data_IF_831211417504
#
_entry.id   IF_831211417504
#
_cell.length_a   1.000
_cell.length_b   1.000
_cell.length_c   1.000
_cell.angle_alpha   90.00
_cell.angle_beta   90.00
_cell.angle_gamma   90.00
#
_symmetry.space_group_name_H-M   'P 1'
#
loop_
_entity.id
_entity.type
_entity.pdbx_description
1 polymer ?
#
# COMPACT_ATOMS: atom_id res chain seq x y z
N UNK A 1 -44.56 -1.23 -28.97
CA UNK A 1 -43.38 -0.70 -30.02
C UNK A 1 -42.31 -1.59 -28.42
N UNK A 2 -41.12 -2.46 -28.83
CA UNK A 2 -40.69 -2.65 -27.95
C UNK A 2 -39.29 -1.78 -27.85
N UNK A 3 -38.69 -1.68 -26.39
CA UNK A 3 -37.46 -0.73 -25.96
C UNK A 3 -36.59 -1.61 -25.94
N UNK A 4 -35.31 -1.18 -27.26
CA UNK A 4 -34.43 -1.91 -27.40
C UNK A 4 -33.60 -1.03 -26.14
N UNK A 5 -33.15 -2.55 -25.36
CA UNK A 5 -31.81 -1.71 -24.36
C UNK A 5 -30.83 -1.40 -24.59
N UNK A 6 -31.02 0.21 -24.86
CA UNK A 6 -29.86 0.71 -25.08
C UNK A 6 -29.16 1.66 -24.06
N UNK A 7 -27.70 1.55 -24.12
CA UNK A 7 -26.60 2.69 -22.78
C UNK A 7 -25.85 1.80 -22.54
N UNK A 8 -24.99 2.50 -21.71
CA UNK A 8 -23.94 1.78 -21.38
C UNK A 8 -23.74 0.26 -20.06
N UNK A 9 -25.07 0.27 -19.16
CA UNK A 9 -25.36 -0.41 -18.60
C UNK A 9 -26.42 -1.61 -19.40
N UNK A 10 -26.52 -1.85 -20.72
CA UNK A 10 -26.74 -2.44 -21.59
C UNK A 10 -26.03 -3.01 -22.31
N UNK A 11 -24.72 -2.96 -22.60
CA UNK A 11 -23.62 -3.32 -23.09
C UNK A 11 -22.54 -4.34 -23.00
N UNK A 12 -22.10 -5.25 -23.81
CA UNK A 12 -21.12 -5.97 -23.49
C UNK A 12 -20.26 -5.52 -22.20
N UNK A 13 -19.85 -6.74 -21.25
CA UNK A 13 -19.30 -6.50 -20.15
C UNK A 13 -17.58 -6.10 -20.34
N UNK A 14 -17.28 -6.69 -21.23
CA UNK A 14 -16.05 -6.31 -21.83
C UNK A 14 -15.64 -4.92 -22.36
N UNK A 15 -16.76 -4.59 -23.01
CA UNK A 15 -16.90 -3.38 -23.86
C UNK A 15 -17.32 -2.50 -22.47
N UNK A 16 -17.76 -2.18 -21.60
CA UNK A 16 -18.09 -1.84 -20.55
C UNK A 16 -16.59 -1.77 -19.66
N UNK A 17 -15.78 -1.90 -19.66
CA UNK A 17 -14.68 -2.52 -18.74
C UNK A 17 -13.32 -1.65 -19.71
N UNK A 18 -13.11 -1.59 -20.92
CA UNK A 18 -12.69 -1.31 -21.96
C UNK A 18 -13.00 0.29 -21.95
N UNK A 19 -14.07 0.24 -22.42
CA UNK A 19 -14.79 1.87 -22.34
C UNK A 19 -14.49 2.74 -20.25
N UNK A 20 -14.80 2.12 -19.32
CA UNK A 20 -14.50 3.02 -18.10
C UNK A 20 -13.04 3.02 -17.57
N UNK A 21 -12.24 1.65 -18.58
CA UNK A 21 -10.42 2.05 -18.37
C UNK A 21 -9.96 3.36 -19.02
N UNK A 22 -10.79 3.36 -20.44
CA UNK A 22 -10.27 4.66 -21.09
C UNK A 22 -10.77 5.60 -20.90
N UNK A 23 -11.90 5.52 -19.75
CA UNK A 23 -12.45 6.96 -18.99
C UNK A 23 -11.61 7.04 -18.01
N UNK A 24 -10.64 6.61 -17.02
CA UNK A 24 -10.10 6.70 -16.21
C UNK A 24 -9.02 7.30 -16.49
N UNK A 25 -8.77 6.77 -17.63
CA UNK A 25 -7.09 7.18 -18.37
C UNK A 25 -7.14 8.69 -18.72
N UNK A 26 -7.81 8.40 -19.74
CA UNK A 26 -8.70 10.22 -20.35
C UNK A 26 -8.44 11.23 -19.13
N UNK A 27 -9.08 11.23 -17.86
CA UNK A 27 -9.58 11.72 -16.48
C UNK A 27 -7.81 12.03 -16.45
N UNK A 28 -7.11 10.83 -16.03
CA UNK A 28 -5.67 11.75 -15.37
C UNK A 28 -4.93 12.21 -16.75
N UNK A 29 -5.15 11.71 -17.89
CA UNK A 29 -4.08 12.72 -18.66
C UNK A 29 -4.63 14.03 -19.20
N UNK A 30 -6.24 14.11 -18.97
CA UNK A 30 -6.39 15.81 -19.09
C UNK A 30 -5.99 16.62 -17.99
N UNK A 31 -5.30 15.95 -16.76
CA UNK A 31 -5.32 16.65 -15.85
C UNK A 31 -6.66 16.63 -14.83
N UNK A 32 -7.68 16.41 -15.34
CA UNK A 32 -8.87 16.57 -13.84
C UNK A 32 -8.66 16.19 -12.74
N UNK A 33 -8.14 14.56 -13.23
CA UNK A 33 -7.76 13.87 -11.92
C UNK A 33 -7.11 14.40 -10.94
N UNK A 34 -7.50 14.09 -9.45
CA UNK A 34 -6.21 14.32 -8.56
C UNK A 34 -5.22 13.61 -8.89
N UNK A 35 -3.82 13.67 -9.01
CA UNK A 35 -2.51 13.00 -8.08
C UNK A 35 -2.47 12.47 -6.96
N UNK A 36 -3.15 11.26 -6.48
CA UNK A 36 -2.67 11.40 -4.51
C UNK A 36 -1.39 10.65 -4.74
N UNK A 37 -0.34 11.71 -4.07
CA UNK A 37 0.83 10.84 -3.07
C UNK A 37 0.56 9.88 -2.62
N UNK A 38 1.28 9.32 -2.23
CA UNK A 38 1.66 8.18 -1.27
C UNK A 38 1.40 8.49 -0.03
N UNK A 39 1.44 9.82 0.22
CA UNK A 39 0.67 10.44 1.53
C UNK A 39 -0.64 10.91 1.36
N UNK A 40 -0.89 10.91 0.86
CA UNK A 40 -2.24 11.79 0.77
C UNK A 40 -3.15 10.64 0.39
N UNK A 41 -2.95 9.00 -0.11
CA UNK A 41 -3.72 7.85 -0.49
C UNK A 41 -3.57 7.23 0.83
N UNK A 42 -2.59 7.15 2.04
CA UNK A 42 -2.57 6.99 2.77
C UNK A 42 -3.67 7.48 3.68
N UNK A 43 -3.90 8.79 3.86
CA UNK A 43 -4.70 9.79 4.81
C UNK A 43 -5.68 9.70 4.14
N UNK A 44 -6.21 9.40 3.05
CA UNK A 44 -7.70 9.22 2.36
C UNK A 44 -7.74 7.66 2.93
N UNK A 45 -7.01 6.69 2.81
CA UNK A 45 -7.29 5.56 3.28
C UNK A 45 -7.60 5.20 4.74
N UNK A 46 -6.40 6.07 5.64
CA UNK A 46 -7.00 6.21 7.15
C UNK A 46 -8.46 6.64 7.31
N UNK A 47 -8.55 8.13 6.83
CA UNK A 47 -9.77 8.75 6.78
C UNK A 47 -11.25 7.77 6.66
N UNK A 48 -10.77 7.30 5.22
CA UNK A 48 -12.29 6.18 4.90
C UNK A 48 -11.93 5.09 5.79
N UNK A 49 -11.51 4.17 6.32
CA UNK A 49 -11.48 3.39 7.48
C UNK A 49 -11.82 3.58 8.70
N UNK A 50 -11.70 4.90 9.48
CA UNK A 50 -12.20 5.96 10.14
C UNK A 50 -13.82 5.65 10.17
N UNK A 51 -14.25 6.56 8.91
CA UNK A 51 -15.48 6.70 8.81
C UNK A 51 -16.12 5.54 8.76
N UNK A 52 -15.76 4.55 7.96
CA UNK A 52 -16.54 3.27 7.75
C UNK A 52 -17.10 2.59 9.39
N UNK A 53 -16.09 2.54 10.41
CA UNK A 53 -16.19 2.07 11.95
C UNK A 53 -17.08 3.11 12.41
N UNK A 54 -16.98 4.51 12.32
CA UNK A 54 -17.71 5.31 13.06
C UNK A 54 -19.51 5.18 12.53
N UNK A 55 -19.47 4.99 11.03
CA UNK A 55 -20.95 5.08 10.18
C UNK A 55 -21.71 3.64 10.52
N UNK A 56 -20.74 2.55 11.51
CA UNK A 56 -21.08 1.54 11.62
C UNK A 56 -21.29 0.85 10.02
N UNK A 57 -20.94 0.90 9.19
CA UNK A 57 -20.94 0.23 7.91
C UNK A 57 -19.52 -0.46 7.84
N UNK A 58 -18.93 -0.47 8.57
CA UNK A 58 -17.39 -1.68 8.72
C UNK A 58 -18.28 -3.11 8.93
N UNK A 59 -17.17 -3.99 8.62
CA UNK A 59 -17.79 -5.58 9.31
C UNK A 59 -16.90 -4.98 10.60
N UNK A 60 -17.56 -5.84 11.64
CA UNK A 60 -17.05 -5.89 13.04
C UNK A 60 -17.08 -7.50 13.06
N UNK A 61 -15.33 -7.81 13.02
CA UNK A 61 -15.24 -9.09 13.14
C UNK A 61 -15.52 -9.00 14.69
N UNK A 62 -16.31 -10.46 14.69
CA UNK A 62 -16.56 -11.16 16.31
C UNK A 62 -15.13 -11.58 16.49
N UNK A 63 -14.36 -12.19 17.96
CA UNK A 63 -13.30 -12.73 18.07
C UNK A 63 -13.01 -13.75 17.49
N UNK A 64 -14.51 -14.60 17.49
CA UNK A 64 -14.41 -16.16 16.65
C UNK A 64 -14.35 -15.89 15.14
N UNK A 65 -14.72 -14.66 14.64
CA UNK A 65 -14.65 -14.77 13.23
C UNK A 65 -13.22 -14.20 12.96
N UNK A 66 -12.31 -13.30 13.92
CA UNK A 66 -11.26 -12.81 13.62
C UNK A 66 -10.15 -14.40 13.74
N UNK A 67 -10.51 -15.24 14.75
CA UNK A 67 -9.97 -16.17 14.93
C UNK A 67 -9.74 -17.39 13.96
N UNK A 68 -10.69 -17.83 13.12
CA UNK A 68 -11.12 -18.35 12.12
C UNK A 68 -10.59 -17.60 10.65
N UNK A 69 -10.32 -16.61 10.64
CA UNK A 69 -8.99 -15.82 9.33
C UNK A 69 -7.78 -15.75 9.75
N UNK A 70 -7.38 -15.45 10.84
CA UNK A 70 -6.27 -16.00 11.39
C UNK A 70 -6.15 -17.39 11.31
N UNK A 71 -6.43 -18.42 11.55
CA UNK A 71 -6.25 -19.79 11.23
C UNK A 71 -6.43 -19.90 10.09
N UNK A 72 -7.09 -19.40 9.48
CA UNK A 72 -7.09 -20.01 7.32
C UNK A 72 -5.99 -19.22 6.79
N UNK A 73 -6.02 -17.88 7.46
CA UNK A 73 -4.21 -17.14 6.74
C UNK A 73 -3.08 -18.40 7.31
N UNK A 74 -3.09 -18.70 9.14
CA UNK A 74 -2.14 -19.77 9.05
C UNK A 74 -1.74 -20.71 7.98
N UNK A 75 -2.48 -21.30 8.18
CA UNK A 75 -2.54 -22.63 7.10
C UNK A 75 -2.34 -22.44 5.99
N UNK A 76 -2.90 -21.57 5.66
CA UNK A 76 -2.81 -21.13 4.05
C UNK A 76 -0.81 -21.03 4.02
N UNK A 77 -0.18 -19.99 5.21
CA UNK A 77 1.18 -19.77 4.91
C UNK A 77 2.29 -21.29 4.84
N UNK A 78 1.34 -22.00 6.45
CA UNK A 78 2.07 -23.14 6.83
C UNK A 78 2.24 -24.04 6.40
N UNK A 79 1.00 -24.18 5.03
CA UNK A 79 1.53 -25.54 4.08
C UNK A 79 2.94 -25.37 3.50
N UNK A 80 3.54 -24.31 3.01
CA UNK A 80 4.62 -24.40 2.46
C UNK A 80 5.68 -24.49 3.65
N UNK A 81 6.27 -26.19 3.83
CA UNK A 81 7.11 -26.31 4.49
C UNK A 81 8.53 -25.66 4.53
N UNK A 82 8.84 -25.80 3.16
CA UNK A 82 10.00 -25.65 2.64
C UNK A 82 10.72 -23.97 3.32
N UNK A 83 9.36 -23.05 2.41
CA UNK A 83 9.80 -21.51 2.73
C UNK A 83 9.40 -21.24 4.36
N UNK A 84 9.07 -22.36 5.64
CA UNK A 84 8.54 -22.00 6.84
C UNK A 84 10.01 -22.44 7.54
N UNK A 85 10.82 -23.92 7.02
CA UNK A 85 11.77 -24.38 7.18
C UNK A 85 13.20 -22.88 7.07
N UNK A 86 12.76 -22.80 5.55
CA UNK A 86 14.03 -21.68 5.36
C UNK A 86 14.13 -20.20 6.38
N UNK A 87 13.10 -19.37 6.41
CA UNK A 87 12.39 -18.48 7.32
C UNK A 87 13.17 -19.02 9.04
N UNK A 88 13.05 -20.14 9.31
CA UNK A 88 12.74 -20.74 10.57
C UNK A 88 14.72 -20.42 10.78
N UNK A 89 15.87 -20.78 9.92
CA UNK A 89 16.68 -21.11 9.92
C UNK A 89 17.63 -19.71 10.26
N UNK A 90 16.95 -18.86 8.77
CA UNK A 90 17.38 -17.43 8.67
C UNK A 90 16.92 -16.46 10.19
N UNK A 91 16.21 -17.08 10.82
CA UNK A 91 15.58 -16.23 12.42
C UNK A 91 16.76 -17.00 13.19
N UNK A 92 16.72 -18.03 13.00
CA UNK A 92 18.31 -18.81 13.75
C UNK A 92 19.60 -18.02 14.04
N UNK A 93 20.21 -18.03 12.39
CA UNK A 93 21.53 -17.47 12.10
C UNK A 93 21.04 -15.82 12.49
N UNK A 94 20.41 -15.35 12.68
CA UNK A 94 20.40 -13.95 12.82
C UNK A 94 20.56 -13.66 14.24
N UNK A 95 20.01 -14.59 14.98
CA UNK A 95 19.70 -14.70 16.39
C UNK A 95 21.18 -14.83 17.15
N UNK A 96 22.12 -16.33 16.23
CA UNK A 96 23.07 -16.80 16.88
C UNK A 96 24.03 -15.55 16.22
N UNK A 97 24.03 -14.77 15.26
CA UNK A 97 24.93 -13.74 14.51
C UNK A 97 25.23 -12.27 15.96
N UNK A 98 23.57 -12.17 16.29
CA UNK A 98 23.24 -10.97 17.51
C UNK A 98 24.59 -11.48 18.72
N UNK A 99 24.37 -12.73 18.92
CA UNK A 99 24.63 -13.43 20.55
C UNK A 99 25.99 -13.10 20.38
N UNK A 100 26.65 -13.40 18.92
CA UNK A 100 27.97 -13.62 19.03
C UNK A 100 28.35 -11.88 18.82
N UNK A 101 27.70 -11.13 17.79
CA UNK A 101 27.94 -9.49 18.18
C UNK A 101 28.45 -9.00 19.63
N UNK A 102 27.16 -9.85 20.06
CA UNK A 102 27.17 -9.13 21.49
C UNK A 102 28.25 -9.40 22.70
N UNK A 103 28.40 -10.86 22.11
CA UNK A 103 29.72 -11.24 23.25
C UNK A 103 30.87 -10.36 22.74
N UNK A 104 31.35 -10.49 21.61
CA UNK A 104 32.12 -9.77 21.32
C UNK A 104 32.03 -8.27 21.60
N UNK A 105 31.05 -7.41 21.53
CA UNK A 105 31.11 -6.03 22.18
C UNK A 105 31.63 -6.19 23.75
N UNK A 106 30.92 -7.18 24.62
CA UNK A 106 30.88 -7.17 25.97
C UNK A 106 32.61 -7.37 26.29
N UNK A 107 33.21 -7.67 25.56
CA UNK A 107 34.75 -7.75 25.64
C UNK A 107 35.31 -6.88 25.39
N UNK A 108 35.13 -5.45 24.07
CA UNK A 108 35.38 -4.38 23.85
C UNK A 108 34.45 -3.08 24.97
N UNK A 109 34.01 -3.79 25.90
CA UNK A 109 33.32 -2.90 26.85
C UNK A 109 32.06 -2.00 26.28
N UNK A 110 31.27 -2.61 25.30
CA UNK A 110 30.21 -1.71 24.58
C UNK A 110 28.95 -2.29 24.97
N UNK A 111 27.96 -1.43 25.47
CA UNK A 111 26.84 -2.15 25.44
C UNK A 111 25.94 -2.97 24.07
N UNK A 112 25.11 -4.04 24.64
CA UNK A 112 24.76 -4.80 23.83
C UNK A 112 23.40 -4.13 22.74
N UNK A 113 23.92 -4.69 21.92
CA UNK A 113 22.10 -4.27 20.64
C UNK A 113 21.56 -4.88 21.03
N UNK A 114 20.45 -4.83 21.97
CA UNK A 114 18.99 -4.72 22.36
C UNK A 114 18.38 -4.66 21.34
N UNK A 115 17.24 -5.60 20.28
CA UNK A 115 16.97 -5.35 19.17
C UNK A 115 16.13 -3.80 18.58
N UNK A 116 16.87 -3.64 17.78
CA UNK A 116 16.74 -2.36 16.81
C UNK A 116 15.19 -2.85 16.33
N UNK A 117 14.06 -2.86 16.99
CA UNK A 117 12.69 -3.26 16.20
C UNK A 117 12.63 -2.21 14.69
N UNK A 118 13.02 -2.67 14.39
CA UNK A 118 12.57 -1.63 12.17
C UNK A 118 11.31 -0.84 12.59
N UNK A 119 11.70 -0.08 13.24
CA UNK A 119 11.04 1.96 13.28
C UNK A 119 11.83 2.68 13.50
N UNK A 120 12.13 2.94 12.54
CA UNK A 120 13.22 4.13 12.43
C UNK A 120 14.03 4.41 11.05
N UNK A 121 14.71 4.07 9.89
CA UNK A 121 15.19 4.45 8.65
C UNK A 121 14.49 3.72 7.39
N UNK A 122 13.02 4.51 7.52
CA UNK A 122 12.82 4.34 6.02
C UNK A 122 13.73 5.03 5.13
N UNK A 123 14.31 4.47 4.13
CA UNK A 123 15.44 5.58 3.25
C UNK A 123 14.25 6.33 2.94
N UNK A 124 14.99 7.63 3.45
CA UNK A 124 14.07 9.20 2.62
C UNK A 124 14.11 9.02 0.86
N UNK A 125 12.62 8.83 0.68
CA UNK A 125 12.59 8.83 -0.97
C UNK A 125 12.96 10.37 -1.34
N UNK A 126 13.74 10.13 -2.87
CA UNK A 126 14.24 12.02 -3.05
C UNK A 126 13.13 12.24 -3.07
N UNK A 127 13.58 13.87 -2.80
CA UNK A 127 12.12 14.60 -2.90
C UNK A 127 12.50 15.10 -3.84
N UNK A 128 11.79 14.54 -5.57
CA UNK A 128 11.71 15.32 -6.90
C UNK A 128 11.72 17.13 -6.50
N UNK A 129 11.95 17.70 -6.97
CA UNK A 129 12.01 19.35 -6.78
C UNK A 129 10.59 19.51 -7.68
N UNK A 130 9.93 20.01 -7.23
CA UNK A 130 8.77 20.71 -7.56
C UNK A 130 8.83 21.26 -9.00
N UNK A 131 8.63 20.67 -10.04
CA UNK A 131 8.69 21.82 -11.28
C UNK A 131 7.30 22.41 -11.46
N UNK A 132 7.33 23.63 -10.71
CA UNK A 132 6.70 24.63 -11.10
C UNK A 132 7.12 25.78 -11.48
N UNK A 133 7.07 25.84 -13.00
CA UNK A 133 7.83 27.10 -13.63
C UNK A 133 7.48 26.80 -14.97
N UNK A 134 6.00 26.83 -15.54
CA UNK A 134 5.50 27.11 -16.55
C UNK A 134 4.35 27.66 -16.68
N UNK A 135 4.47 29.22 -16.63
CA UNK A 135 3.39 30.25 -17.52
C UNK A 135 3.26 31.51 -16.93
N UNK A 136 4.31 32.23 -17.22
CA UNK A 136 3.17 34.17 -17.18
C UNK A 136 4.82 34.89 -17.85
N UNK A 137 3.83 34.70 -19.46
CA UNK A 137 4.55 36.03 -19.85
C UNK A 137 4.95 35.51 -21.49
N UNK A 138 3.36 35.62 -22.09
CA UNK A 138 3.59 36.19 -23.87
C UNK A 138 1.80 36.33 -24.34
N UNK A 139 1.51 37.64 -23.66
CA UNK A 139 0.27 38.23 -23.66
C UNK A 139 0.90 39.57 -24.42
N UNK A 140 1.19 39.72 -25.28
CA UNK A 140 2.13 40.40 -26.08
C UNK A 140 2.45 40.41 -27.41
N UNK A 141 2.01 40.17 -28.55
CA UNK A 141 2.08 40.12 -29.88
C UNK A 141 0.36 39.81 -30.67
N UNK A 142 -0.29 41.10 -30.84
CA UNK A 142 -0.91 40.75 -32.05
C UNK A 142 -0.98 42.42 -32.42
N UNK A 143 0.06 42.88 -33.33
CA UNK A 143 -0.19 43.94 -34.17
C UNK A 143 -0.50 43.36 -35.73
#
# INVERSE_FOLDING_TARGET
>A
MASSKRGFASMDLDKQRLISSKGGKASHQKGNAHEFTSEEAKIAGSKGGRAAHEKGTAHEFTAEEAREAGRRGGELVSADREHMAQIGRKGGEARAQNSLRNQARSQEGLAPVTGMGSRGDRPSHPTMPSTTTITQENAQALA
#
